data_IF_562612117821
#
_entry.id   IF_562612117821
#
_cell.length_a   1.000
_cell.length_b   1.000
_cell.length_c   1.000
_cell.angle_alpha   90.00
_cell.angle_beta   90.00
_cell.angle_gamma   90.00
#
_symmetry.space_group_name_H-M   'P 1'
#
loop_
_entity.id
_entity.type
_entity.pdbx_description
1 polymer ?
#
# COMPACT_ATOMS: atom_id res chain seq x y z
N UNK A 1 22.75 19.90 -3.96
CA UNK A 1 22.75 18.13 -3.83
C UNK A 1 21.28 18.38 -3.00
N UNK A 2 20.51 17.30 -3.69
CA UNK A 2 18.98 16.97 -2.92
C UNK A 2 18.99 15.93 -1.63
N UNK A 3 18.38 16.58 -0.44
CA UNK A 3 18.57 15.85 1.00
C UNK A 3 17.26 14.86 0.56
N UNK A 4 17.80 13.74 0.37
CA UNK A 4 17.02 12.15 0.29
C UNK A 4 16.24 12.11 1.95
N UNK A 5 16.83 12.27 2.79
CA UNK A 5 16.12 11.95 4.08
C UNK A 5 14.62 12.85 3.83
N UNK A 6 14.86 13.93 3.89
CA UNK A 6 13.54 15.22 3.14
C UNK A 6 12.35 14.75 2.93
N UNK A 7 12.97 13.59 2.10
CA UNK A 7 11.92 12.94 0.83
C UNK A 7 11.35 11.64 1.63
N UNK A 8 11.94 11.17 2.64
CA UNK A 8 11.27 9.77 3.12
C UNK A 8 10.84 9.95 3.71
N UNK A 9 9.60 8.46 4.33
CA UNK A 9 8.47 8.51 4.90
C UNK A 9 9.95 8.45 6.67
N UNK A 10 9.06 8.86 7.84
CA UNK A 10 9.57 8.50 9.68
C UNK A 10 8.97 7.40 9.49
N UNK A 11 10.26 7.06 9.82
CA UNK A 11 10.47 5.22 10.21
C UNK A 11 10.46 5.00 11.39
N UNK A 12 11.57 6.07 12.55
CA UNK A 12 11.66 5.65 13.87
C UNK A 12 10.76 6.78 14.73
N UNK A 13 10.74 6.73 15.84
CA UNK A 13 9.84 7.06 16.69
C UNK A 13 8.62 6.57 17.16
N UNK A 14 7.84 7.65 17.41
CA UNK A 14 6.29 7.14 18.13
C UNK A 14 5.19 8.11 17.12
N UNK A 15 4.69 7.05 16.10
CA UNK A 15 3.23 7.47 15.49
C UNK A 15 2.00 7.41 15.86
N UNK A 16 0.99 8.57 16.49
CA UNK A 16 -0.20 8.26 16.81
C UNK A 16 -0.99 7.97 15.21
N UNK A 17 -1.74 7.42 15.26
CA UNK A 17 -2.29 6.49 13.60
C UNK A 17 -4.24 6.22 14.15
N UNK A 18 -4.95 6.85 13.70
CA UNK A 18 -6.18 6.71 14.17
C UNK A 18 -6.49 5.28 13.62
N UNK A 19 -7.31 4.52 14.43
CA UNK A 19 -8.10 3.02 14.13
C UNK A 19 -7.05 1.96 14.63
N UNK A 20 -5.78 1.99 15.26
CA UNK A 20 -5.39 1.01 16.06
C UNK A 20 -6.37 1.30 17.99
N UNK A 21 -6.29 -0.12 18.12
CA UNK A 21 -7.12 -0.33 19.45
C UNK A 21 -5.93 -0.68 20.50
N UNK A 22 -4.88 -0.84 20.24
CA UNK A 22 -3.73 -0.70 20.86
C UNK A 22 -2.32 -0.77 20.18
N UNK A 23 -0.87 -0.32 21.22
CA UNK A 23 0.24 -0.34 20.41
C UNK A 23 0.54 -0.78 19.42
N UNK A 24 1.11 -1.05 18.28
CA UNK A 24 1.96 -1.77 17.42
C UNK A 24 3.53 -1.59 17.26
N UNK A 25 4.26 -2.22 17.99
CA UNK A 25 5.83 -1.89 17.69
C UNK A 25 6.10 -2.95 16.15
N UNK A 26 7.26 -1.52 15.46
CA UNK A 26 7.82 -2.22 13.66
C UNK A 26 9.12 -1.97 14.21
N UNK A 27 9.87 -2.92 14.19
CA UNK A 27 11.66 -2.78 14.05
C UNK A 27 11.56 -3.63 12.33
N UNK A 28 12.82 -2.63 12.20
CA UNK A 28 13.52 -3.40 11.13
C UNK A 28 14.84 -3.97 11.47
N UNK A 29 14.70 -4.84 10.16
CA UNK A 29 16.23 -5.53 10.21
C UNK A 29 17.42 -4.75 9.98
N UNK A 30 18.80 -5.21 9.59
CA UNK A 30 19.75 -4.70 8.73
C UNK A 30 19.86 -4.69 7.26
N UNK A 31 18.43 -5.42 6.66
CA UNK A 31 18.21 -5.40 5.49
C UNK A 31 16.84 -4.47 5.12
N UNK A 32 16.13 -3.74 6.20
CA UNK A 32 15.03 -3.03 6.17
C UNK A 32 13.73 -3.90 6.23
N UNK A 33 13.63 -4.61 6.48
CA UNK A 33 12.54 -5.86 6.22
C UNK A 33 11.80 -5.57 7.68
N UNK A 34 10.93 -5.61 7.57
CA UNK A 34 9.98 -5.00 9.34
C UNK A 34 9.25 -6.32 9.48
N UNK A 35 9.67 -6.15 11.60
CA UNK A 35 8.44 -7.07 12.15
C UNK A 35 7.58 -6.38 12.36
N UNK A 36 6.43 -7.11 12.78
CA UNK A 36 5.31 -6.24 13.42
C UNK A 36 5.25 -7.14 14.59
N UNK A 37 4.94 -6.62 15.94
CA UNK A 37 4.22 -6.85 16.76
C UNK A 37 3.24 -6.19 17.26
N UNK A 38 1.94 -7.07 17.78
CA UNK A 38 0.98 -6.50 17.96
C UNK A 38 -0.21 -7.47 18.58
N UNK A 39 -0.57 -6.89 19.76
CA UNK A 39 -1.67 -7.27 20.60
C UNK A 39 -2.63 -8.12 19.59
N UNK A 40 -3.25 -7.70 18.97
CA UNK A 40 -4.56 -8.19 18.17
C UNK A 40 -4.48 -8.69 16.59
N UNK A 41 -4.99 -9.38 16.59
CA UNK A 41 -4.95 -9.60 14.18
C UNK A 41 -5.10 -8.62 13.85
N UNK A 42 -6.38 -7.74 14.03
CA UNK A 42 -7.14 -6.56 13.64
C UNK A 42 -6.02 -5.29 13.76
N UNK A 43 -5.15 -5.17 14.84
CA UNK A 43 -4.44 -4.82 14.74
C UNK A 43 -2.79 -4.87 14.28
N UNK A 44 -2.47 -5.92 13.98
CA UNK A 44 -1.49 -6.78 12.94
C UNK A 44 -1.97 -6.23 11.60
N UNK A 45 -2.94 -6.50 11.25
CA UNK A 45 -3.48 -6.33 10.04
C UNK A 45 -3.49 -4.80 9.35
N UNK A 46 -3.67 -3.74 10.30
CA UNK A 46 -3.63 -2.11 10.01
C UNK A 46 -2.25 -2.10 10.13
N UNK A 47 -1.43 -2.59 11.45
CA UNK A 47 -0.38 -1.71 10.52
C UNK A 47 0.43 -2.32 9.56
N UNK A 48 0.62 -3.79 9.40
CA UNK A 48 0.67 -4.00 8.08
C UNK A 48 0.52 -3.42 6.29
N UNK A 49 -0.64 -2.75 6.73
CA UNK A 49 -1.04 -1.79 5.67
C UNK A 49 -0.53 -0.86 5.74
N UNK A 50 -0.10 -0.22 6.97
CA UNK A 50 0.72 1.06 7.07
C UNK A 50 2.04 0.67 6.39
N UNK A 51 2.40 0.21 7.32
CA UNK A 51 3.98 -0.63 6.81
C UNK A 51 4.43 -1.16 5.11
N UNK A 52 3.51 -1.50 4.84
CA UNK A 52 3.46 -1.52 2.96
C UNK A 52 3.73 0.02 2.46
N UNK A 53 2.62 0.57 2.97
CA UNK A 53 2.56 2.26 2.05
C UNK A 53 3.63 2.58 2.52
N UNK A 54 3.77 2.96 3.97
CA UNK A 54 5.67 3.36 4.15
C UNK A 54 6.83 3.06 2.97
N UNK A 55 6.85 1.75 2.74
CA UNK A 55 7.35 1.36 1.91
C UNK A 55 7.21 1.23 0.70
N UNK A 56 5.95 1.28 -0.01
CA UNK A 56 4.95 0.55 -1.42
C UNK A 56 4.20 1.39 -2.16
N UNK A 57 4.20 2.58 -1.16
CA UNK A 57 2.85 2.89 -1.55
C UNK A 57 2.63 3.35 -3.18
N UNK A 58 3.64 3.76 -4.18
CA UNK A 58 3.59 3.85 -5.23
C UNK A 58 2.98 2.70 -6.09
N UNK A 59 3.78 1.54 -5.60
CA UNK A 59 3.87 0.51 -5.96
C UNK A 59 2.00 -0.41 -5.84
N UNK A 60 1.63 -0.25 -4.65
CA UNK A 60 0.14 -0.40 -4.07
C UNK A 60 -0.38 0.06 -5.11
N UNK A 61 -0.79 1.73 -5.21
CA UNK A 61 -1.92 2.68 -6.10
C UNK A 61 -1.55 2.21 -7.04
N UNK A 62 -0.25 2.15 -7.94
CA UNK A 62 -0.32 1.80 -9.29
C UNK A 62 -0.93 0.24 -9.56
N UNK A 63 -0.87 -0.69 -8.92
CA UNK A 63 -0.86 -2.12 -8.60
C UNK A 63 -2.72 -2.23 -8.80
N UNK A 64 -3.21 -1.16 -7.84
CA UNK A 64 -4.82 -0.92 -7.98
C UNK A 64 -5.26 -0.58 -8.72
N UNK A 65 -4.50 0.34 -9.64
CA UNK A 65 -4.95 1.12 -11.22
C UNK A 65 -4.83 0.13 -11.79
N UNK A 66 -3.50 -0.41 -12.28
CA UNK A 66 -3.61 -1.90 -13.50
C UNK A 66 -4.65 -2.22 -13.10
N UNK A 67 -5.29 -3.13 -12.21
CA UNK A 67 -6.20 -4.02 -11.79
C UNK A 67 -7.66 -3.21 -12.02
N UNK A 68 -7.90 -2.43 -11.84
CA UNK A 68 -9.04 -0.83 -11.89
C UNK A 68 -9.04 -0.60 -13.37
N UNK A 69 -8.45 -0.66 -14.17
CA UNK A 69 -8.34 0.01 -15.53
C UNK A 69 -8.27 1.29 -15.33
N UNK A 70 -7.34 1.82 -14.51
CA UNK A 70 -6.98 3.59 -14.20
C UNK A 70 -5.40 3.07 -14.65
N UNK A 71 -4.60 2.81 -14.89
CA UNK A 71 -3.04 2.93 -14.95
C UNK A 71 -2.83 3.89 -16.10
N UNK A 72 -3.30 4.34 -16.85
CA UNK A 72 -3.17 5.06 -18.07
C UNK A 72 -3.70 6.87 -17.64
N UNK A 73 -3.80 6.93 -16.45
CA UNK A 73 -3.93 8.12 -16.03
C UNK A 73 -2.58 8.94 -15.82
N UNK A 74 -1.77 7.82 -15.24
CA UNK A 74 -0.18 8.12 -14.58
C UNK A 74 0.56 7.91 -15.79
N UNK A 75 0.28 6.58 -16.47
CA UNK A 75 1.40 6.16 -17.51
C UNK A 75 1.18 6.33 -18.91
N UNK A 76 -0.03 7.11 -19.00
CA UNK A 76 -0.20 7.53 -20.32
C UNK A 76 -0.81 6.55 -21.61
N UNK A 77 -1.19 6.79 -22.86
CA UNK A 77 -1.09 5.80 -23.70
C UNK A 77 -0.63 4.50 -23.66
N UNK A 78 0.63 4.65 -23.28
CA UNK A 78 1.20 2.86 -23.50
C UNK A 78 0.86 2.19 -22.36
N UNK A 79 -0.52 2.60 -21.44
CA UNK A 79 -1.26 1.40 -20.52
C UNK A 79 -3.05 1.29 -20.90
N UNK A 80 -3.27 1.85 -22.12
CA UNK A 80 -4.47 1.94 -22.60
C UNK A 80 -5.32 0.60 -22.77
N UNK A 81 -4.05 -0.14 -23.76
CA UNK A 81 -4.59 -1.79 -23.89
C UNK A 81 -5.00 -2.46 -22.81
N UNK A 82 -3.97 -2.34 -21.76
CA UNK A 82 -3.95 -3.05 -20.21
C UNK A 82 -5.28 -2.49 -19.36
N UNK A 83 -5.83 -1.07 -19.54
CA UNK A 83 -6.61 -0.56 -18.45
C UNK A 83 -7.90 -1.51 -19.41
N UNK A 84 -8.01 -1.15 -20.68
CA UNK A 84 -8.89 -1.57 -21.52
C UNK A 84 -9.78 -2.86 -21.47
N UNK A 85 -8.29 -3.77 -20.96
CA UNK A 85 -8.76 -5.47 -21.33
C UNK A 85 -9.08 -5.62 -19.28
N UNK A 86 -8.46 -4.73 -18.67
CA UNK A 86 -8.90 -4.83 -17.36
C UNK A 86 -10.39 -4.70 -17.00
N UNK A 87 -11.04 -3.68 -17.80
CA UNK A 87 -11.98 -3.41 -17.48
C UNK A 87 -13.22 -4.42 -18.16
N UNK A 88 -12.98 -4.60 -18.82
CA UNK A 88 -13.44 -5.84 -20.02
C UNK A 88 -13.66 -7.42 -19.06
N UNK A 89 -12.51 -7.80 -18.54
CA UNK A 89 -12.36 -8.60 -17.64
C UNK A 89 -13.48 -8.63 -16.32
N UNK A 90 -13.56 -7.20 -15.75
CA UNK A 90 -14.62 -6.85 -14.71
C UNK A 90 -13.66 -6.86 -13.67
N UNK A 91 -12.57 -6.70 -13.34
CA UNK A 91 -11.99 -6.95 -11.88
C UNK A 91 -12.36 -6.44 -11.25
N UNK A 92 -12.62 -5.08 -11.04
CA UNK A 92 -13.12 -4.69 -9.89
C UNK A 92 -14.54 -4.68 -9.65
N UNK A 93 -15.48 -4.86 -10.78
CA UNK A 93 -17.10 -5.74 -10.60
C UNK A 93 -16.69 -7.17 -9.49
N UNK A 94 -15.88 -8.21 -9.73
CA UNK A 94 -15.43 -9.34 -9.25
C UNK A 94 -14.94 -9.42 -8.19
N UNK A 95 -14.25 -8.42 -7.88
CA UNK A 95 -13.55 -8.59 -6.51
C UNK A 95 -14.37 -7.45 -5.29
N UNK A 96 -15.52 -7.07 -6.31
CA UNK A 96 -16.87 -6.29 -5.05
C UNK A 96 -17.74 -7.64 -4.50
N UNK A 97 -17.83 -8.19 -5.66
CA UNK A 97 -18.73 -9.77 -5.15
C UNK A 97 -18.13 -10.52 -4.83
N UNK A 98 -16.45 -10.35 -5.16
CA UNK A 98 -15.92 -11.79 -3.52
C UNK A 98 -15.76 -11.20 -2.25
N UNK A 99 -15.87 -10.00 -2.16
CA UNK A 99 -15.69 -8.96 -0.86
C UNK A 99 -17.15 -9.28 0.00
N UNK A 100 -17.94 -9.24 -1.05
CA UNK A 100 -19.74 -9.03 -0.47
C UNK A 100 -19.81 -10.34 0.33
#
# INVERSE_FOLDING_TARGET
MIDLAAHLPELDGTLTVPGLAAPVTVQRDAQGVPHLRAETAQDAWFALGFVHAQDRLFQMDLTRRRATGRAAEFLGAAAFEQDALSRRLGVERASRRDYE
#
